data_IF_140176099910
#
_entry.id   IF_140176099910
#
_cell.length_a   1.000
_cell.length_b   1.000
_cell.length_c   1.000
_cell.angle_alpha   90.00
_cell.angle_beta   90.00
_cell.angle_gamma   90.00
#
_symmetry.space_group_name_H-M   'P 1'
#
loop_
_entity.id
_entity.type
_entity.pdbx_description
1 polymer ?
#
# COMPACT_ATOMS: atom_id res chain seq x y z
N UNK A 1 1.10 20.13 -17.67
CA UNK A 1 1.27 20.02 -15.87
C UNK A 1 1.38 18.83 -15.34
N UNK A 2 1.85 19.41 -14.56
CA UNK A 2 2.61 17.79 -13.48
C UNK A 2 1.31 17.17 -12.62
N UNK A 3 1.64 16.21 -12.16
CA UNK A 3 0.55 15.67 -11.20
C UNK A 3 1.31 15.21 -9.83
N UNK A 4 0.97 15.64 -8.60
CA UNK A 4 1.00 15.05 -7.55
C UNK A 4 1.19 13.82 -7.19
N UNK A 5 2.26 12.85 -6.96
CA UNK A 5 2.61 12.36 -6.79
C UNK A 5 3.42 11.41 -5.45
N UNK A 6 3.19 10.35 -4.86
CA UNK A 6 4.07 10.10 -3.24
C UNK A 6 4.03 8.90 -3.12
N UNK A 7 5.46 8.51 -2.98
CA UNK A 7 5.86 6.94 -2.96
C UNK A 7 5.78 6.60 -1.30
N UNK A 8 4.79 5.53 -1.59
CA UNK A 8 4.98 4.79 -0.01
C UNK A 8 5.87 3.32 0.13
N UNK A 9 7.14 4.25 0.52
CA UNK A 9 8.14 2.99 0.28
C UNK A 9 8.24 1.73 1.75
N UNK A 10 8.56 0.88 0.88
CA UNK A 10 8.42 -0.31 1.97
C UNK A 10 9.27 -0.47 3.50
N UNK A 11 10.33 0.48 3.57
CA UNK A 11 11.57 0.97 4.13
C UNK A 11 11.00 1.90 5.52
N UNK A 12 11.05 2.60 4.66
CA UNK A 12 10.27 3.98 5.39
C UNK A 12 8.75 3.82 6.40
N UNK A 13 8.15 2.67 5.35
CA UNK A 13 6.38 2.39 6.38
C UNK A 13 6.90 1.51 7.19
N UNK A 14 7.81 0.85 7.46
CA UNK A 14 8.40 -0.06 8.45
C UNK A 14 8.74 0.41 9.38
N UNK A 15 9.89 1.71 9.07
CA UNK A 15 10.21 2.74 10.20
C UNK A 15 9.29 3.66 10.97
N UNK A 16 8.22 3.41 10.56
CA UNK A 16 7.02 4.69 11.22
C UNK A 16 6.29 3.62 11.54
N UNK A 17 4.84 3.93 10.54
CA UNK A 17 3.50 3.31 10.81
C UNK A 17 3.47 1.88 10.59
N UNK A 18 4.38 0.74 10.09
CA UNK A 18 4.31 -0.65 10.60
C UNK A 18 5.84 -0.91 11.36
N UNK A 19 6.05 -0.49 12.11
CA UNK A 19 7.36 -0.31 13.56
C UNK A 19 7.08 -1.88 13.87
N UNK A 20 5.78 -1.89 14.13
CA UNK A 20 5.51 -3.05 14.85
C UNK A 20 5.29 -4.58 14.54
N UNK A 21 5.48 -4.08 13.11
CA UNK A 21 4.98 -5.27 12.29
C UNK A 21 6.49 -6.16 11.97
N UNK A 22 6.17 -7.42 12.51
CA UNK A 22 7.51 -8.30 11.92
C UNK A 22 7.97 -8.96 10.71
N UNK A 23 8.00 -9.97 10.25
CA UNK A 23 8.36 -10.72 8.88
C UNK A 23 7.70 -11.81 8.83
N UNK A 24 6.88 -12.13 9.52
CA UNK A 24 6.62 -13.63 9.83
C UNK A 24 4.70 -13.04 8.53
N UNK A 25 4.06 -14.19 8.20
CA UNK A 25 3.32 -14.48 6.87
C UNK A 25 2.27 -13.22 7.66
N UNK A 26 1.40 -13.24 8.61
CA UNK A 26 0.63 -12.21 9.08
C UNK A 26 0.74 -11.42 9.54
N UNK A 27 2.30 -10.73 9.65
CA UNK A 27 2.65 -9.42 9.97
C UNK A 27 2.87 -9.08 8.17
N UNK A 28 3.09 -9.87 7.24
CA UNK A 28 3.58 -9.25 5.51
C UNK A 28 1.87 -9.00 5.30
N UNK A 29 0.97 -9.40 5.65
CA UNK A 29 -0.22 -9.71 5.05
C UNK A 29 -0.90 -7.87 5.77
N UNK A 30 -0.94 -8.22 7.14
CA UNK A 30 -0.93 -6.86 8.02
C UNK A 30 -0.52 -5.55 7.12
N UNK A 31 0.90 -5.43 7.13
CA UNK A 31 1.67 -4.58 6.37
C UNK A 31 0.91 -4.48 5.52
N UNK A 32 0.34 -4.77 3.88
CA UNK A 32 0.00 -4.69 2.76
C UNK A 32 -1.58 -3.99 3.17
N UNK A 33 -2.33 -4.66 4.12
CA UNK A 33 -3.77 -4.20 4.21
C UNK A 33 -3.47 -2.79 4.73
N UNK A 34 -2.63 -2.56 5.39
CA UNK A 34 -2.09 -0.96 6.00
C UNK A 34 -1.65 -0.28 4.85
N UNK A 35 -0.78 -0.58 4.32
CA UNK A 35 -0.18 -0.04 2.94
C UNK A 35 -1.12 0.18 1.86
N UNK A 36 -2.28 -0.74 1.82
CA UNK A 36 -3.22 0.03 0.79
C UNK A 36 -4.50 0.81 1.19
N UNK A 37 -4.68 0.54 2.92
CA UNK A 37 -5.88 1.36 3.63
C UNK A 37 -4.89 3.16 2.97
N UNK A 38 -3.70 3.19 3.26
CA UNK A 38 -3.04 4.59 3.01
C UNK A 38 -3.25 5.12 1.88
N UNK A 39 -2.92 3.69 0.54
CA UNK A 39 -2.51 4.34 -0.79
C UNK A 39 -4.52 4.81 -1.04
N UNK A 40 -5.36 4.35 -0.43
CA UNK A 40 -6.55 5.02 -1.26
C UNK A 40 -6.89 6.20 -0.24
N UNK A 41 -5.88 6.60 0.83
CA UNK A 41 -6.54 7.99 1.11
C UNK A 41 -5.46 8.84 0.19
N UNK A 42 -4.59 8.51 0.08
CA UNK A 42 -3.70 9.38 -0.80
C UNK A 42 -4.44 9.48 -2.54
N UNK A 43 -5.09 8.14 -3.02
CA UNK A 43 -5.90 8.08 -4.40
C UNK A 43 -7.60 8.90 -4.08
N UNK A 44 -8.03 9.33 -2.69
CA UNK A 44 -8.99 9.65 -2.53
C UNK A 44 -8.31 11.77 -2.15
N UNK A 45 -7.53 11.31 -2.26
CA UNK A 45 -6.91 12.92 -2.25
C UNK A 45 -6.66 13.55 -3.53
N UNK A 46 -6.44 12.66 -4.77
CA UNK A 46 -5.70 13.18 -5.58
C UNK A 46 -4.65 12.55 -5.86
N UNK A 47 -3.70 12.50 -5.03
CA UNK A 47 -2.46 12.06 -5.49
C UNK A 47 -2.37 10.38 -6.17
N UNK A 48 -1.26 10.31 -6.99
CA UNK A 48 -1.12 9.60 -7.60
C UNK A 48 -0.01 8.30 -6.48
N UNK A 49 -0.29 7.32 -5.85
CA UNK A 49 0.13 6.86 -4.82
C UNK A 49 1.01 6.02 -5.86
N UNK A 50 2.32 5.54 -5.26
CA UNK A 50 3.24 4.21 -5.92
C UNK A 50 3.30 3.71 -4.22
N UNK A 51 3.33 2.58 -4.25
CA UNK A 51 3.60 1.87 -3.23
C UNK A 51 4.74 0.74 -3.59
N UNK A 52 5.73 1.00 -3.22
CA UNK A 52 6.86 0.01 -3.18
C UNK A 52 7.42 -0.94 -2.16
N UNK A 53 6.48 -1.94 -2.27
CA UNK A 53 6.62 -3.02 -1.19
C UNK A 53 6.94 -4.60 -1.73
N UNK A 54 7.50 -5.20 -0.67
CA UNK A 54 7.54 -6.63 -1.12
C UNK A 54 5.47 -6.97 -0.55
N UNK A 55 5.43 -7.62 -2.08
CA UNK A 55 3.77 -8.32 -1.45
C UNK A 55 3.88 -9.46 -2.08
N UNK A 56 4.43 -10.30 -1.13
CA UNK A 56 4.43 -11.78 -2.25
C UNK A 56 3.21 -12.72 -2.37
N UNK A 57 1.95 -12.43 -1.91
CA UNK A 57 1.06 -13.09 -1.73
C UNK A 57 -0.14 -12.65 -2.28
N UNK A 58 -0.30 -12.97 -3.67
CA UNK A 58 -1.39 -12.17 -4.40
C UNK A 58 -2.73 -11.82 -3.89
N UNK A 59 -3.42 -12.66 -2.71
CA UNK A 59 -4.57 -12.76 -2.08
C UNK A 59 -4.78 -11.28 -1.11
N UNK A 60 -3.17 -10.67 -1.03
CA UNK A 60 -2.87 -9.67 -0.18
C UNK A 60 -3.05 -8.35 -0.95
N UNK A 61 -2.53 -8.41 -1.92
CA UNK A 61 -2.59 -7.21 -3.47
C UNK A 61 -4.16 -7.27 -3.72
N UNK A 62 -4.83 -8.56 -4.00
CA UNK A 62 -6.36 -8.75 -4.75
C UNK A 62 -7.05 -7.83 -3.67
N UNK A 63 -7.41 -7.91 -2.08
CA UNK A 63 -7.24 -6.99 -0.88
C UNK A 63 -6.85 -5.60 -1.35
N UNK A 64 -5.79 -5.45 -1.32
CA UNK A 64 -5.92 -3.75 -1.84
C UNK A 64 -6.49 -3.05 -3.10
N UNK A 65 -6.72 -4.09 -4.04
CA UNK A 65 -7.26 -3.80 -5.87
C UNK A 65 -8.98 -3.46 -4.82
N UNK A 66 -9.26 -4.59 -4.39
CA UNK A 66 -10.71 -4.71 -4.04
C UNK A 66 -11.25 -3.21 -2.86
N UNK A 67 -10.42 -2.22 -2.24
CA UNK A 67 -10.90 -1.49 -1.55
C UNK A 67 -10.72 -0.36 -2.23
N UNK A 68 -10.27 -0.21 -3.39
CA UNK A 68 -10.25 0.92 -4.53
C UNK A 68 -11.28 0.85 -5.37
N UNK A 69 -11.59 1.98 -6.34
CA UNK A 69 -12.73 1.73 -7.20
C UNK A 69 -12.03 1.08 -8.38
N UNK A 70 -12.66 0.71 -9.38
CA UNK A 70 -12.43 -0.03 -10.68
C UNK A 70 -11.33 0.52 -11.62
N UNK A 71 -10.18 0.47 -11.68
CA UNK A 71 -9.08 0.91 -12.87
C UNK A 71 -8.40 1.95 -11.52
N UNK A 72 -8.43 2.13 -10.37
CA UNK A 72 -7.43 2.78 -9.96
C UNK A 72 -6.09 2.42 -8.84
N UNK A 73 -6.49 0.61 -8.97
CA UNK A 73 -5.18 -0.04 -8.92
C UNK A 73 -4.57 -0.85 -9.57
N UNK A 74 -3.64 -0.52 -9.86
CA UNK A 74 -2.33 -1.10 -11.35
C UNK A 74 -1.33 -1.94 -10.37
N UNK A 75 -0.94 -3.23 -10.85
CA UNK A 75 0.47 -3.48 -10.70
C UNK A 75 1.42 -4.55 -11.32
#
# INVERSE_FOLDING_TARGET
MGKLAYILDGDNVRHGLNRDLGFKAEDRAENIRRVGEVAKLFTDAGVICIASVISPYRRDRDVCRAILPDGYFIE
#
